data_IF_995588765658
#
_entry.id   IF_995588765658
#
_cell.length_a   1.000
_cell.length_b   1.000
_cell.length_c   1.000
_cell.angle_alpha   90.00
_cell.angle_beta   90.00
_cell.angle_gamma   90.00
#
_symmetry.space_group_name_H-M   'P 1'
#
loop_
_entity.id
_entity.type
_entity.pdbx_description
1 polymer ?
#
# COMPACT_ATOMS: atom_id res chain seq x y z
N UNK A 1 -1.30 -18.36 14.74
CA UNK A 1 -0.51 -18.25 13.55
C UNK A 1 -1.80 -18.01 12.07
N UNK A 2 -2.13 -19.37 11.93
CA UNK A 2 -3.18 -19.18 10.79
C UNK A 2 -4.24 -18.29 10.86
N UNK A 3 -4.64 -18.05 11.89
CA UNK A 3 -5.54 -17.06 12.17
C UNK A 3 -5.22 -15.52 11.81
N UNK A 4 -4.22 -14.82 12.68
CA UNK A 4 -3.18 -14.06 12.58
C UNK A 4 -3.51 -13.84 10.77
N UNK A 5 -2.72 -14.74 10.20
CA UNK A 5 -2.29 -14.63 8.72
C UNK A 5 -3.43 -14.28 8.09
N UNK A 6 -4.89 -14.58 8.46
CA UNK A 6 -5.81 -13.75 7.82
C UNK A 6 -6.11 -13.03 7.64
N UNK A 7 -6.36 -12.37 9.32
CA UNK A 7 -6.30 -11.36 9.61
C UNK A 7 -5.88 -10.23 9.04
N UNK A 8 -4.49 -9.96 8.95
CA UNK A 8 -3.45 -9.31 8.22
C UNK A 8 -3.58 -9.11 6.87
N UNK A 9 -4.00 -10.43 5.96
CA UNK A 9 -4.30 -10.28 4.51
C UNK A 9 -5.84 -9.38 4.30
N UNK A 10 -6.35 -9.70 4.98
CA UNK A 10 -7.77 -8.59 4.95
C UNK A 10 -7.54 -7.26 5.36
N UNK A 11 -6.04 -7.13 6.63
CA UNK A 11 -6.07 -5.67 6.53
C UNK A 11 -5.37 -5.30 5.64
N UNK A 12 -4.52 -5.80 4.54
CA UNK A 12 -4.00 -5.09 3.50
C UNK A 12 -4.86 -4.50 2.95
N UNK A 13 -5.92 -5.51 2.36
CA UNK A 13 -6.81 -5.21 1.53
C UNK A 13 -7.70 -3.77 2.00
N UNK A 14 -7.88 -3.86 3.27
CA UNK A 14 -8.77 -2.44 4.06
C UNK A 14 -8.38 -1.67 3.97
N UNK A 15 -7.16 -0.96 4.47
CA UNK A 15 -6.29 -0.21 4.76
C UNK A 15 -6.16 0.39 3.29
N UNK A 16 -6.04 0.06 2.10
CA UNK A 16 -6.37 0.77 0.88
C UNK A 16 -7.49 2.11 1.17
N UNK A 17 -8.77 1.41 1.22
CA UNK A 17 -9.79 2.04 1.23
C UNK A 17 -9.67 3.28 2.39
N UNK A 18 -9.15 2.71 3.63
CA UNK A 18 -9.29 4.07 5.16
C UNK A 18 -8.04 4.90 4.71
N UNK A 19 -6.90 4.43 3.33
CA UNK A 19 -5.63 5.37 3.39
C UNK A 19 -5.95 6.07 2.26
N UNK A 20 -7.06 5.76 1.49
CA UNK A 20 -7.71 7.12 0.31
C UNK A 20 -8.73 7.78 0.89
N UNK A 21 -9.35 7.40 2.42
CA UNK A 21 -10.09 8.44 2.76
C UNK A 21 -9.20 9.23 3.31
N UNK A 22 -8.70 8.72 4.64
CA UNK A 22 -7.61 9.85 4.81
C UNK A 22 -6.62 10.70 4.11
N UNK A 23 -6.19 10.28 3.04
CA UNK A 23 -5.27 11.24 2.15
C UNK A 23 -6.51 11.89 1.58
N UNK A 24 -7.72 11.99 1.01
CA UNK A 24 -8.91 12.59 0.22
C UNK A 24 -9.41 13.68 1.59
N UNK A 25 -8.95 13.50 3.07
CA UNK A 25 -9.17 14.71 4.09
C UNK A 25 -7.94 15.30 3.86
N UNK A 26 -7.04 14.95 4.04
CA UNK A 26 -5.64 15.79 4.03
C UNK A 26 -5.36 16.23 3.13
N UNK A 27 -5.98 16.21 2.21
CA UNK A 27 -5.51 16.74 0.38
C UNK A 27 -6.13 18.21 0.37
N UNK A 28 -7.66 17.47 0.83
CA UNK A 28 -8.58 18.94 1.17
C UNK A 28 -8.45 20.25 1.74
N UNK A 29 -7.87 19.72 3.05
CA UNK A 29 -7.30 20.80 3.88
C UNK A 29 -6.27 21.42 3.27
N UNK A 30 -4.84 20.33 3.18
CA UNK A 30 -4.31 21.36 1.99
C UNK A 30 -4.48 22.02 1.00
N UNK A 31 -5.55 21.68 0.34
CA UNK A 31 -6.16 22.74 -0.72
C UNK A 31 -6.46 23.88 -0.36
N UNK A 32 -7.25 23.93 0.86
CA UNK A 32 -8.12 25.14 1.69
C UNK A 32 -6.97 25.69 1.90
N UNK A 33 -6.15 25.29 2.44
CA UNK A 33 -4.68 25.95 3.25
C UNK A 33 -3.91 26.77 2.42
N UNK A 34 -4.22 26.06 0.92
CA UNK A 34 -3.32 27.15 -0.45
C UNK A 34 -4.31 28.22 -1.13
N UNK A 35 -5.38 28.46 -0.30
CA UNK A 35 -6.64 29.06 -1.08
C UNK A 35 -7.20 28.49 -2.44
N UNK A 36 -7.04 27.21 -2.91
CA UNK A 36 -7.66 26.34 -3.51
C UNK A 36 -8.83 26.01 -3.39
N UNK A 37 -9.72 26.37 -4.48
CA UNK A 37 -11.17 25.95 -4.26
C UNK A 37 -11.49 24.14 -3.80
N UNK A 38 -12.01 23.71 -3.63
CA UNK A 38 -12.34 22.58 -3.54
C UNK A 38 -13.76 22.04 -3.82
N UNK A 39 -14.01 21.11 -4.51
CA UNK A 39 -15.56 20.47 -4.68
C UNK A 39 -16.08 20.32 -3.82
N UNK A 40 -17.30 20.31 -3.56
CA UNK A 40 -18.26 19.54 -2.53
C UNK A 40 -18.15 17.96 -2.28
N UNK A 41 -18.02 17.58 -1.04
CA UNK A 41 -18.05 16.44 -0.87
C UNK A 41 -18.69 15.04 -1.62
N UNK A 42 -19.47 15.37 -1.90
CA UNK A 42 -20.79 14.89 -2.56
C UNK A 42 -19.80 14.44 -4.59
N UNK A 43 -19.55 15.57 -4.65
CA UNK A 43 -19.19 15.48 -6.15
C UNK A 43 -17.96 14.40 -5.94
N UNK A 44 -16.87 14.90 -5.11
CA UNK A 44 -15.43 14.71 -4.55
C UNK A 44 -15.93 12.94 -4.30
N UNK A 45 -17.23 12.32 -3.56
CA UNK A 45 -17.55 11.22 -3.72
C UNK A 45 -17.51 10.08 -4.78
N UNK A 46 -17.97 11.04 -5.93
CA UNK A 46 -18.64 10.59 -7.23
C UNK A 46 -16.99 9.70 -7.89
N UNK A 47 -16.04 10.93 -7.97
CA UNK A 47 -14.61 10.51 -8.22
C UNK A 47 -13.79 9.76 -7.45
N UNK A 48 -14.11 9.68 -6.31
CA UNK A 48 -12.82 9.03 -5.16
C UNK A 48 -13.60 7.72 -5.04
N UNK A 49 -14.52 6.99 -6.12
CA UNK A 49 -15.13 5.70 -6.21
C UNK A 49 -13.96 4.97 -6.98
N UNK A 50 -14.35 5.66 -8.12
CA UNK A 50 -12.96 5.05 -9.20
C UNK A 50 -11.71 5.29 -8.94
N UNK A 51 -11.28 6.51 -8.23
CA UNK A 51 -10.08 6.26 -7.83
C UNK A 51 -9.58 5.62 -6.79
N UNK A 52 -10.00 5.60 -6.17
CA UNK A 52 -9.85 3.82 -4.99
C UNK A 52 -10.03 2.95 -5.47
N UNK A 53 -10.58 2.44 -6.26
CA UNK A 53 -10.46 1.08 -7.29
C UNK A 53 -9.22 1.12 -7.92
N UNK A 54 -8.53 2.37 -8.09
CA UNK A 54 -7.71 2.11 -9.05
C UNK A 54 -6.18 2.09 -8.16
N UNK A 55 -6.50 3.06 -6.90
CA UNK A 55 -5.32 3.08 -5.93
C UNK A 55 -5.50 1.62 -5.16
N UNK A 56 -6.19 0.73 -4.80
CA UNK A 56 -6.19 -0.29 -4.41
C UNK A 56 -5.78 -1.21 -4.99
N UNK A 57 -5.17 -1.13 -5.99
CA UNK A 57 -4.60 -2.53 -7.17
C UNK A 57 -2.85 -2.85 -6.54
N UNK A 58 -2.50 -2.53 -5.94
CA UNK A 58 -0.99 -2.66 -5.49
C UNK A 58 -1.28 -3.54 -4.00
N UNK A 59 -2.25 -3.00 -2.96
CA UNK A 59 -2.63 -3.64 -1.97
C UNK A 59 -3.37 -5.14 -2.34
N UNK A 60 -4.43 -5.36 -3.16
CA UNK A 60 -4.73 -6.15 -3.45
C UNK A 60 -3.36 -7.35 -4.33
N UNK A 61 -2.49 -6.84 -5.16
CA UNK A 61 -1.31 -7.82 -5.30
C UNK A 61 0.01 -7.72 -4.26
N UNK A 62 -0.10 -6.72 -3.04
CA UNK A 62 0.56 -7.62 -2.17
C UNK A 62 -0.07 -8.37 -0.94
N UNK A 63 -1.68 -8.05 -0.91
CA UNK A 63 -2.39 -9.20 -0.09
C UNK A 63 -2.69 -10.53 -0.93
N UNK A 64 -2.52 -10.59 -2.08
CA UNK A 64 -2.72 -12.17 -2.87
C UNK A 64 -0.68 -12.60 -3.13
N UNK A 65 0.28 -11.83 -2.79
CA UNK A 65 1.63 -12.21 -3.05
C UNK A 65 1.83 -12.82 -1.15
N UNK A 66 1.27 -12.21 -0.38
CA UNK A 66 1.94 -12.28 1.46
C UNK A 66 0.90 -13.18 1.26
N UNK A 67 -0.57 -13.83 0.61
CA UNK A 67 -1.47 -14.74 1.73
C UNK A 67 -0.73 -15.66 0.91
N UNK A 68 -0.35 -16.37 -0.50
CA UNK A 68 0.42 -17.06 -0.99
C UNK A 68 2.10 -17.90 -0.45
N UNK A 69 2.89 -16.44 -0.04
CA UNK A 69 3.42 -17.08 0.53
C UNK A 69 3.53 -17.70 1.84
N UNK A 70 3.08 -16.32 3.15
CA UNK A 70 2.86 -17.39 4.26
C UNK A 70 1.73 -18.54 4.20
N UNK A 71 1.12 -18.65 3.17
CA UNK A 71 0.19 -20.03 2.84
C UNK A 71 0.83 -21.40 2.94
N UNK A 72 2.27 -20.92 1.83
CA UNK A 72 3.58 -21.86 1.86
C UNK A 72 4.23 -22.35 2.97
N UNK A 73 4.84 -20.78 3.23
CA UNK A 73 5.41 -21.57 4.45
C UNK A 73 4.77 -22.43 6.17
N UNK A 74 3.85 -21.59 5.96
CA UNK A 74 2.46 -22.16 6.68
C UNK A 74 2.49 -23.70 6.60
N UNK A 75 2.71 -24.42 5.96
CA UNK A 75 3.05 -25.90 5.15
C UNK A 75 3.92 -26.51 5.49
N UNK A 76 4.83 -25.75 4.85
CA UNK A 76 6.46 -26.00 3.97
C UNK A 76 7.37 -26.29 5.01
N UNK A 77 7.53 -25.04 5.61
CA UNK A 77 8.75 -24.28 6.53
C UNK A 77 8.33 -23.95 8.06
N UNK A 78 7.15 -24.50 9.01
CA UNK A 78 6.75 -23.63 10.12
C UNK A 78 7.37 -23.16 10.61
N UNK A 79 8.77 -22.99 10.79
CA UNK A 79 10.17 -22.25 11.74
C UNK A 79 10.09 -20.63 11.18
N UNK A 80 10.21 -20.31 9.74
CA UNK A 80 10.39 -19.58 9.12
C UNK A 80 9.16 -18.26 9.03
N UNK A 81 7.78 -19.28 9.36
CA UNK A 81 6.40 -18.40 9.14
C UNK A 81 6.95 -17.04 10.07
N UNK A 82 7.52 -16.64 11.19
CA UNK A 82 7.54 -15.49 12.18
C UNK A 82 8.50 -14.33 11.03
N UNK A 83 9.47 -14.87 10.61
CA UNK A 83 10.24 -14.32 10.03
C UNK A 83 9.57 -13.78 8.52
N UNK A 84 9.15 -14.61 7.87
CA UNK A 84 8.29 -13.94 6.68
C UNK A 84 7.18 -13.12 6.94
N UNK A 85 6.22 -13.69 8.39
CA UNK A 85 5.15 -12.41 8.73
C UNK A 85 5.97 -10.89 8.73
N UNK A 86 6.82 -10.99 9.84
CA UNK A 86 7.88 -9.69 9.91
C UNK A 86 7.85 -9.10 8.54
N UNK A 87 8.61 -9.84 7.62
CA UNK A 87 9.00 -9.34 6.67
C UNK A 87 7.70 -8.64 6.07
N UNK A 88 6.94 -9.42 5.83
CA UNK A 88 5.34 -9.21 5.19
C UNK A 88 4.58 -7.99 5.50
N UNK A 89 4.78 -7.56 6.77
CA UNK A 89 4.25 -6.09 7.73
C UNK A 89 5.63 -5.21 6.75
N UNK A 90 6.87 -5.37 7.14
CA UNK A 90 7.52 -4.36 6.57
C UNK A 90 7.37 -3.68 5.06
N UNK A 91 6.99 -5.33 4.32
CA UNK A 91 6.62 -4.76 2.88
C UNK A 91 5.00 -4.11 2.59
N UNK A 92 4.49 -4.21 3.62
CA UNK A 92 3.21 -3.49 3.68
C UNK A 92 3.29 -2.08 3.92
N UNK A 93 4.27 -1.97 5.17
CA UNK A 93 4.48 -0.53 5.78
C UNK A 93 5.03 0.28 4.39
N UNK A 94 6.23 -0.49 4.00
CA UNK A 94 6.68 0.27 2.68
C UNK A 94 5.92 0.82 1.28
N UNK A 95 4.79 -0.61 1.01
CA UNK A 95 3.91 -0.26 -0.16
C UNK A 95 2.74 1.17 0.67
N UNK A 96 2.79 1.41 2.02
CA UNK A 96 1.30 2.25 2.41
C UNK A 96 2.02 3.39 1.95
N UNK A 97 3.20 3.79 2.28
CA UNK A 97 4.18 5.12 2.15
C UNK A 97 4.17 5.63 0.82
N UNK A 98 4.69 4.67 0.14
CA UNK A 98 4.90 4.89 -1.73
C UNK A 98 3.64 4.85 -2.20
N UNK A 99 2.39 4.55 -1.62
CA UNK A 99 1.23 4.58 -2.50
C UNK A 99 0.68 5.80 -1.85
N UNK A 100 0.74 6.12 -0.85
CA UNK A 100 0.36 7.65 0.11
C UNK A 100 1.12 8.51 0.01
N UNK A 101 2.20 8.86 -1.19
CA UNK A 101 2.96 10.01 -1.68
C UNK A 101 2.28 9.99 -2.67
N UNK A 102 2.36 8.69 -3.75
CA UNK A 102 1.59 8.93 -4.95
C UNK A 102 -0.13 9.22 -5.35
N UNK A 103 -0.59 8.41 -4.14
CA UNK A 103 -2.13 9.37 -4.47
C UNK A 103 -2.35 10.48 -3.72
N UNK A 104 -1.51 10.67 -2.56
CA UNK A 104 -1.82 12.39 -2.03
C UNK A 104 -0.97 13.20 -3.51
N UNK A 105 -0.27 13.20 -4.28
CA UNK A 105 0.18 13.66 -4.72
C UNK A 105 -0.81 14.34 -5.99
N UNK A 106 -1.46 13.12 -6.71
CA UNK A 106 -2.76 13.09 -7.70
C UNK A 106 -3.75 13.73 -6.57
N UNK A 107 -4.61 13.93 -5.56
CA UNK A 107 -5.08 14.16 -4.82
C UNK A 107 -5.36 15.81 -5.05
N UNK A 108 -3.70 16.27 -4.53
CA UNK A 108 -3.39 17.90 -4.57
C UNK A 108 -2.81 18.19 -5.99
N UNK A 109 -3.23 17.34 -7.42
CA UNK A 109 -3.01 18.39 -8.45
C UNK A 109 -4.06 19.48 -9.15
N UNK A 110 -3.58 20.28 -9.15
CA UNK A 110 -4.21 21.73 -9.70
C UNK A 110 -4.31 21.77 -11.28
N UNK A 111 -3.70 21.16 -11.82
CA UNK A 111 -3.95 21.19 -13.35
C UNK A 111 -5.08 21.73 -13.98
N UNK A 112 -5.09 21.81 -15.49
CA UNK A 112 -6.46 21.99 -15.97
C UNK A 112 -7.00 20.78 -15.64
N UNK A 113 -8.60 21.08 -15.52
CA UNK A 113 -9.82 20.52 -15.43
C UNK A 113 -9.63 19.91 -13.84
N UNK A 114 -8.22 19.91 -13.16
CA UNK A 114 -8.19 19.78 -11.82
C UNK A 114 -8.24 18.40 -11.10
N UNK A 115 -8.69 17.68 -9.94
CA UNK A 115 -8.85 16.39 -10.17
C UNK A 115 -10.09 15.47 -10.80
N UNK A 116 -10.92 15.66 -11.38
CA UNK A 116 -11.70 15.24 -12.26
C UNK A 116 -10.84 15.20 -13.58
N UNK A 117 -10.20 15.59 -14.27
CA UNK A 117 -9.76 15.25 -15.39
C UNK A 117 -8.73 14.43 -15.47
N UNK A 118 -7.52 14.56 -14.02
CA UNK A 118 -6.50 13.40 -13.63
C UNK A 118 -7.26 11.70 -13.18
N UNK A 119 -8.23 12.05 -12.85
CA UNK A 119 -8.92 10.86 -12.51
C UNK A 119 -9.67 10.15 -13.98
N UNK A 120 -10.22 11.14 -14.83
CA UNK A 120 -10.35 10.59 -16.08
C UNK A 120 -9.46 9.86 -16.87
N UNK A 121 -8.39 10.68 -16.83
CA UNK A 121 -6.96 10.14 -17.79
C UNK A 121 -6.36 9.34 -17.00
N UNK A 122 -6.31 9.07 -15.72
CA UNK A 122 -6.34 7.83 -14.83
C UNK A 122 -6.43 6.75 -15.65
N UNK A 123 -8.07 6.80 -15.68
CA UNK A 123 -8.90 5.71 -15.96
C UNK A 123 -9.12 5.10 -17.45
N UNK A 124 -8.57 6.10 -18.04
CA UNK A 124 -8.37 5.54 -19.75
C UNK A 124 -7.01 5.37 -19.73
N UNK A 125 -5.80 5.79 -18.81
CA UNK A 125 -4.52 5.01 -18.98
C UNK A 125 -4.10 4.12 -18.18
N UNK A 126 -5.76 3.53 -18.01
CA UNK A 126 -5.21 2.56 -16.87
C UNK A 126 -4.55 1.14 -17.17
N UNK A 127 -4.15 0.78 -18.56
CA UNK A 127 -3.70 -0.11 -19.06
C UNK A 127 -2.13 -0.24 -18.66
N UNK A 128 -1.85 1.33 -18.43
CA UNK A 128 -0.50 1.89 -18.20
C UNK A 128 -0.06 1.93 -16.82
N UNK A 129 -1.00 3.14 -16.34
CA UNK A 129 -1.08 3.50 -15.02
C UNK A 129 -1.16 2.65 -13.90
N UNK A 130 -1.90 1.57 -13.81
CA UNK A 130 -2.26 0.36 -12.74
C UNK A 130 -0.45 -0.01 -13.01
N UNK A 131 0.24 -0.53 -14.20
CA UNK A 131 1.77 -1.39 -13.75
C UNK A 131 2.61 -0.79 -13.66
N UNK A 132 2.42 0.76 -13.97
CA UNK A 132 3.66 1.89 -13.37
C UNK A 132 3.31 1.96 -11.70
N UNK A 133 2.14 1.63 -11.37
CA UNK A 133 1.62 2.19 -9.82
C UNK A 133 2.36 1.05 -9.34
N UNK A 134 2.04 -0.24 -9.48
CA UNK A 134 2.49 -1.53 -9.14
C UNK A 134 3.62 -1.50 -8.89
N UNK A 135 4.14 -1.43 -9.78
CA UNK A 135 5.95 -1.34 -9.78
C UNK A 135 6.77 -0.20 -9.03
N UNK A 136 5.90 0.94 -8.63
CA UNK A 136 6.70 1.57 -7.60
C UNK A 136 5.95 1.50 -6.18
N UNK A 137 5.16 0.95 -6.40
CA UNK A 137 4.81 0.32 -4.78
C UNK A 137 5.69 -1.01 -4.80
N UNK A 138 6.18 -1.94 -5.58
CA UNK A 138 6.66 -2.85 -5.52
C UNK A 138 7.84 -2.79 -5.11
N UNK A 139 8.61 -1.41 -5.61
CA UNK A 139 9.76 -0.84 -5.16
C UNK A 139 9.73 -0.51 -3.61
N UNK A 140 8.88 0.23 -3.00
CA UNK A 140 8.54 0.30 -1.57
C UNK A 140 8.10 -0.77 -0.69
N UNK A 141 6.95 -2.01 -1.46
CA UNK A 141 7.52 -3.61 -0.26
C UNK A 141 8.64 -4.16 -0.40
N UNK A 142 9.86 -4.13 -1.51
CA UNK A 142 10.83 -4.41 -1.76
C UNK A 142 11.46 -4.12 -0.11
N UNK A 143 11.62 -2.60 -0.17
CA UNK A 143 12.51 -1.98 0.87
C UNK A 143 11.98 -1.68 2.36
N UNK A 144 10.92 -1.49 2.48
CA UNK A 144 10.31 -2.15 3.44
C UNK A 144 10.40 -3.26 3.86
N UNK A 145 10.07 -4.41 3.26
CA UNK A 145 10.72 -5.70 3.00
C UNK A 145 12.58 -6.35 3.73
N UNK A 146 12.76 -5.37 2.99
CA UNK A 146 14.54 -5.47 3.74
C UNK A 146 14.48 -4.64 5.21
N UNK A 147 14.28 -3.71 5.53
CA UNK A 147 14.14 -2.62 6.59
C UNK A 147 13.66 -3.98 7.65
N UNK A 148 12.45 -4.49 7.43
CA UNK A 148 12.20 -5.20 8.36
C UNK A 148 12.59 -6.54 8.72
N UNK A 149 13.25 -7.30 7.60
CA UNK A 149 14.20 -8.44 7.58
C UNK A 149 15.64 -8.38 8.23
N UNK A 150 16.67 -7.07 7.93
CA UNK A 150 17.58 -6.22 8.98
C UNK A 150 16.89 -6.20 10.31
N UNK A 151 15.97 -5.56 10.89
CA UNK A 151 15.78 -5.74 12.21
C UNK A 151 15.18 -6.78 12.74
N UNK A 152 14.56 -7.98 12.25
CA UNK A 152 13.92 -9.15 12.46
C UNK A 152 15.45 -9.88 12.69
N UNK A 153 16.65 -9.67 12.09
CA UNK A 153 17.95 -10.79 12.47
C UNK A 153 18.66 -9.95 12.84
N UNK A 154 18.49 -8.93 13.33
CA UNK A 154 19.38 -7.96 14.85
C UNK A 154 18.69 -8.53 15.76
N UNK A 155 17.85 -8.37 15.79
CA UNK A 155 16.91 -8.32 17.22
C UNK A 155 16.80 -9.98 17.57
N UNK A 156 17.27 -11.30 16.20
CA UNK A 156 17.70 -12.65 16.76
C UNK A 156 18.39 -13.04 17.35
N UNK A 157 19.78 -12.23 17.08
CA UNK A 157 21.28 -12.46 17.34
C UNK A 157 21.83 -12.97 16.50
N UNK A 158 23.76 -13.52 16.50
CA UNK A 158 23.92 -14.68 15.98
C UNK A 158 23.28 -15.65 16.00
N UNK A 159 23.23 -16.92 15.41
CA UNK A 159 23.09 -17.96 15.47
C UNK A 159 24.06 -18.75 16.47
N UNK A 160 23.55 -19.40 17.40
CA UNK A 160 24.27 -19.84 18.68
C UNK A 160 25.50 -20.83 17.73
N UNK A 161 26.90 -20.53 18.09
CA UNK A 161 28.08 -20.65 17.62
C UNK A 161 27.68 -22.49 17.25
N UNK A 162 27.69 -23.59 16.10
CA UNK A 162 27.75 -24.72 16.70
C UNK A 162 29.64 -25.03 17.35
N UNK A 163 29.32 -25.55 18.28
CA UNK A 163 30.25 -25.80 19.57
C UNK A 163 31.16 -26.48 18.36
N UNK A 164 32.27 -26.58 18.28
CA UNK A 164 33.17 -27.95 17.83
C UNK A 164 32.86 -29.37 18.25
#
# INVERSE_FOLDING_TARGET
>A
MRWTTRLFVHFIWLSGIFLTLGLGVLARETLMARGIEVVSVERGAKLLLPYALWADAPFIVLAFMVRTRLRRALRECPEDTRRLFTIAIGSYLGTAVVHGVVQFQGLVYTGPGGFAEMVTMMILMSPLTIPGLVLTCAIGAAFGGLIAAYLHAWRSGPPPNPRP
#
